data_IF_377513335336
#
_entry.id   IF_377513335336
#
_cell.length_a   1.000
_cell.length_b   1.000
_cell.length_c   1.000
_cell.angle_alpha   90.00
_cell.angle_beta   90.00
_cell.angle_gamma   90.00
#
_symmetry.space_group_name_H-M   'P 1'
#
loop_
_entity.id
_entity.type
_entity.pdbx_description
1 polymer ?
#
# COMPACT_ATOMS: atom_id res chain seq x y z
N UNK A 1 -3.28 6.59 17.17
CA UNK A 1 -3.87 5.55 15.58
C UNK A 1 -2.11 4.99 15.26
N UNK A 2 -2.28 4.45 14.66
CA UNK A 2 -1.51 2.63 14.05
C UNK A 2 -1.01 3.70 12.85
N UNK A 3 0.72 3.80 12.97
CA UNK A 3 1.61 3.95 11.50
C UNK A 3 1.39 3.35 10.45
N UNK A 4 1.21 4.48 9.61
CA UNK A 4 0.63 3.41 7.51
C UNK A 4 2.21 3.53 7.22
N UNK A 5 2.37 2.83 6.34
CA UNK A 5 2.87 3.06 4.55
C UNK A 5 2.35 3.39 3.95
N UNK A 6 2.38 4.48 3.20
CA UNK A 6 1.13 4.71 2.12
C UNK A 6 1.37 4.62 0.71
N UNK A 7 0.66 3.49 0.34
CA UNK A 7 1.10 3.65 -1.30
C UNK A 7 -0.04 4.04 -2.18
N UNK A 8 0.48 4.96 -3.19
CA UNK A 8 -0.04 4.88 -4.37
C UNK A 8 -0.10 4.29 -5.35
N UNK A 9 -1.17 3.51 -5.95
CA UNK A 9 -0.88 2.87 -7.39
C UNK A 9 -0.52 4.05 -8.63
N UNK A 10 -1.16 3.35 -9.97
CA UNK A 10 -1.17 4.14 -10.96
C UNK A 10 -2.31 4.50 -11.47
N UNK A 11 -2.67 5.02 -12.67
CA UNK A 11 -3.67 5.60 -12.99
C UNK A 11 -3.43 6.60 -14.29
N UNK A 12 -2.94 7.06 -14.26
CA UNK A 12 -2.80 7.92 -15.26
C UNK A 12 -2.61 9.64 -14.60
N UNK A 13 -3.63 10.45 -15.46
CA UNK A 13 -3.96 11.71 -15.25
C UNK A 13 -5.31 11.72 -13.99
N UNK A 14 -5.74 10.80 -13.96
CA UNK A 14 -6.81 10.42 -12.63
C UNK A 14 -5.70 10.34 -11.29
N UNK A 15 -4.90 10.33 -11.24
CA UNK A 15 -4.05 10.69 -9.92
C UNK A 15 -3.75 12.14 -9.53
N UNK A 16 -4.64 12.91 -10.04
CA UNK A 16 -5.43 13.94 -9.80
C UNK A 16 -6.00 14.14 -8.34
N UNK A 17 -6.76 12.84 -7.98
CA UNK A 17 -7.20 12.38 -7.09
C UNK A 17 -6.65 11.96 -6.20
N UNK A 18 -5.01 11.97 -5.87
CA UNK A 18 -4.49 12.04 -4.49
C UNK A 18 -4.16 13.20 -4.44
N UNK A 19 -4.57 14.93 -4.84
CA UNK A 19 -3.97 15.74 -4.28
C UNK A 19 -5.68 15.62 -2.95
N UNK A 20 -6.94 15.18 -3.33
CA UNK A 20 -7.83 15.55 -2.16
C UNK A 20 -7.27 14.05 -0.85
N UNK A 21 -6.78 12.43 -1.04
CA UNK A 21 -6.55 11.79 -0.75
C UNK A 21 -5.37 12.74 0.60
N UNK A 22 -4.19 13.37 -0.39
CA UNK A 22 -2.68 14.17 0.96
C UNK A 22 -3.42 15.46 1.51
N UNK A 23 -4.77 16.14 1.32
CA UNK A 23 -5.65 16.84 1.81
C UNK A 23 -6.22 16.02 3.07
N UNK A 24 -7.10 14.92 3.27
CA UNK A 24 -8.15 13.92 4.12
C UNK A 24 -6.83 13.72 5.33
N UNK A 25 -6.12 12.97 4.45
CA UNK A 25 -4.91 12.70 5.55
C UNK A 25 -3.99 13.68 6.31
N UNK A 26 -3.51 14.78 6.01
CA UNK A 26 -3.62 16.45 6.85
C UNK A 26 -4.26 16.16 7.47
N UNK A 27 -5.67 16.37 6.82
CA UNK A 27 -6.76 16.77 8.45
C UNK A 27 -7.17 16.17 8.98
N UNK A 28 -6.73 14.28 8.91
CA UNK A 28 -6.24 13.31 10.12
C UNK A 28 -5.53 13.28 10.75
N UNK A 29 -4.65 13.84 10.50
CA UNK A 29 -3.47 13.55 11.40
C UNK A 29 -3.17 12.27 11.41
N UNK A 30 -3.16 11.70 9.94
CA UNK A 30 -2.77 10.24 9.94
C UNK A 30 -0.67 10.10 9.79
N UNK A 31 -0.13 9.68 10.62
CA UNK A 31 1.17 9.10 10.32
C UNK A 31 1.13 8.63 9.24
N UNK A 32 2.36 8.88 8.54
CA UNK A 32 3.17 8.39 7.54
C UNK A 32 4.31 8.02 7.33
N UNK A 33 4.72 6.57 8.05
CA UNK A 33 6.40 6.40 7.73
C UNK A 33 6.72 6.36 6.53
N UNK A 34 6.50 5.86 6.08
CA UNK A 34 7.26 5.71 4.46
C UNK A 34 6.29 5.56 3.17
N UNK A 35 6.46 5.75 1.91
CA UNK A 35 5.87 6.01 0.54
C UNK A 35 5.83 5.06 -0.36
N UNK A 36 5.12 4.25 -1.40
CA UNK A 36 5.44 3.83 -2.45
C UNK A 36 4.64 4.28 -3.30
N UNK A 37 5.20 3.76 -4.67
CA UNK A 37 4.16 4.12 -5.76
C UNK A 37 4.37 3.50 -7.16
N UNK A 38 3.26 3.35 -8.03
CA UNK A 38 3.97 2.91 -9.25
C UNK A 38 3.27 4.05 -10.24
N UNK A 39 3.92 4.40 -11.33
CA UNK A 39 3.10 5.50 -12.25
C UNK A 39 3.38 7.17 -12.34
N UNK A 40 2.20 7.01 -11.72
CA UNK A 40 1.36 8.72 -11.71
C UNK A 40 1.49 8.35 -9.81
N UNK A 41 1.27 7.23 -9.33
CA UNK A 41 1.40 7.02 -7.30
C UNK A 41 3.05 7.35 -7.63
N UNK A 42 4.02 6.73 -8.15
CA UNK A 42 5.27 7.22 -8.31
C UNK A 42 5.78 8.82 -7.50
N UNK A 43 4.68 9.49 -8.43
CA UNK A 43 5.26 10.94 -8.65
C UNK A 43 4.66 11.55 -7.35
N UNK A 44 3.41 10.97 -6.76
CA UNK A 44 2.43 11.14 -5.49
C UNK A 44 3.59 11.30 -4.13
N UNK A 45 4.24 9.43 -4.44
CA UNK A 45 4.82 8.98 -2.82
C UNK A 45 6.12 9.96 -3.12
N UNK A 46 6.53 10.09 -4.15
CA UNK A 46 7.89 10.96 -4.21
C UNK A 46 8.03 12.25 -3.67
N UNK A 47 6.67 13.25 -4.27
CA UNK A 47 6.97 14.45 -4.41
C UNK A 47 6.84 14.89 -2.24
N UNK A 48 5.81 14.02 -2.08
CA UNK A 48 5.69 13.53 -0.39
C UNK A 48 6.81 13.31 0.27
N UNK A 49 7.69 12.27 -0.30
CA UNK A 49 8.76 11.55 0.72
C UNK A 49 9.29 13.01 0.51
N UNK A 50 10.06 13.78 -0.78
CA UNK A 50 11.08 14.91 -0.33
C UNK A 50 10.67 16.28 0.58
N UNK A 51 9.06 16.04 1.10
CA UNK A 51 8.24 16.98 2.22
C UNK A 51 7.45 18.13 1.16
N UNK A 52 6.82 17.57 0.27
CA UNK A 52 5.77 18.48 -0.28
C UNK A 52 4.56 18.14 0.42
N UNK A 53 3.59 19.33 0.85
CA UNK A 53 2.43 19.48 1.35
C UNK A 53 1.08 19.68 0.36
N UNK A 54 0.40 19.30 0.66
CA UNK A 54 -1.26 19.54 -0.51
C UNK A 54 -1.48 21.19 -0.68
N UNK A 55 -1.24 22.13 -0.52
CA UNK A 55 -1.08 23.09 -0.74
C UNK A 55 0.00 23.49 -2.18
N UNK A 56 1.49 23.02 -1.47
CA UNK A 56 2.41 23.30 -3.09
C UNK A 56 2.02 22.03 -3.64
N UNK A 57 1.48 20.69 -3.55
CA UNK A 57 1.10 19.94 -4.99
C UNK A 57 -0.03 20.58 -5.34
N UNK A 58 -1.27 21.03 -4.76
CA UNK A 58 -2.48 22.24 -5.54
C UNK A 58 -1.87 23.10 -6.41
N UNK A 59 -0.80 23.95 -5.90
CA UNK A 59 -0.54 24.85 -6.86
C UNK A 59 0.05 24.25 -7.92
N UNK A 60 1.11 23.32 -8.20
CA UNK A 60 1.90 22.53 -8.89
C UNK A 60 0.50 21.82 -10.27
N UNK A 61 -0.23 21.46 -9.63
CA UNK A 61 -1.36 20.59 -10.36
C UNK A 61 -2.05 21.55 -10.94
N UNK A 62 -2.92 22.99 -10.60
CA UNK A 62 -3.57 23.52 -11.28
C UNK A 62 -2.84 24.65 -12.21
N UNK A 63 -0.98 24.51 -11.72
CA UNK A 63 -0.79 25.48 -12.61
C UNK A 63 0.05 25.22 -13.57
N UNK A 64 0.07 23.79 -13.84
CA UNK A 64 0.57 23.06 -14.92
C UNK A 64 0.09 22.15 -15.57
N UNK A 65 -0.36 22.53 -17.00
CA UNK A 65 -0.45 22.33 -18.42
C UNK A 65 -0.46 20.97 -18.32
N UNK A 66 -1.32 19.91 -18.58
CA UNK A 66 -0.92 17.93 -18.52
C UNK A 66 -0.11 18.25 -19.89
N UNK A 67 -1.39 19.02 -21.09
CA UNK A 67 -0.18 18.29 -22.27
C UNK A 67 1.05 18.98 -22.76
N UNK A 68 1.44 19.72 -21.79
CA UNK A 68 2.95 19.88 -21.92
C UNK A 68 3.90 18.15 -21.94
N UNK A 69 3.19 17.38 -21.12
CA UNK A 69 4.17 16.20 -21.23
C UNK A 69 3.84 15.41 -22.68
N UNK A 70 3.17 15.39 -23.12
CA UNK A 70 2.71 14.89 -24.34
C UNK A 70 4.00 15.47 -25.85
N UNK A 71 5.14 15.49 -24.95
CA UNK A 71 6.52 15.70 -26.04
C UNK A 71 6.70 14.32 -27.51
N UNK A 72 5.86 14.85 -28.17
CA UNK A 72 5.54 13.75 -29.14
C UNK A 72 6.92 13.58 -30.36
N UNK A 73 6.73 12.34 -30.55
CA UNK A 73 8.21 12.28 -31.83
C UNK A 73 7.58 11.21 -32.57
N UNK A 74 8.79 10.98 -33.47
CA UNK A 74 7.85 9.37 -34.67
C UNK A 74 8.48 8.61 -33.91
N UNK A 75 8.14 7.28 -33.45
CA UNK A 75 8.83 6.22 -32.83
C UNK A 75 9.30 5.22 -33.77
N UNK A 76 10.79 4.95 -33.89
CA UNK A 76 11.51 4.02 -34.66
C UNK A 76 12.32 2.88 -33.73
N UNK A 77 12.62 1.86 -34.14
CA UNK A 77 12.46 0.56 -33.84
C UNK A 77 12.06 0.09 -32.27
N UNK A 78 12.71 -0.46 -31.38
CA UNK A 78 12.54 -1.37 -30.55
C UNK A 78 11.98 -0.46 -29.18
N UNK A 79 12.20 0.76 -29.21
CA UNK A 79 11.83 2.16 -28.44
C UNK A 79 9.96 2.35 -28.77
N UNK A 80 9.26 1.64 -28.92
CA UNK A 80 8.15 2.06 -29.05
C UNK A 80 7.17 2.81 -28.22
N UNK A 81 6.56 4.09 -28.28
CA UNK A 81 6.53 4.95 -27.32
C UNK A 81 5.53 6.42 -28.19
N UNK A 82 4.63 7.32 -27.91
CA UNK A 82 4.30 8.00 -28.60
C UNK A 82 5.06 9.47 -28.34
N UNK A 83 5.00 9.78 -26.59
CA UNK A 83 5.88 10.58 -25.88
C UNK A 83 7.37 10.11 -25.69
N UNK A 84 8.20 10.99 -25.40
CA UNK A 84 9.41 10.87 -24.90
C UNK A 84 9.58 10.84 -23.72
N UNK A 85 8.93 11.58 -22.62
CA UNK A 85 8.44 11.66 -21.47
C UNK A 85 9.79 12.29 -20.48
N UNK A 86 10.79 13.56 -21.57
CA UNK A 86 11.94 13.65 -21.74
C UNK A 86 11.06 15.33 -20.49
N UNK A 87 10.02 16.06 -21.11
CA UNK A 87 9.45 16.87 -20.11
C UNK A 87 8.71 16.75 -18.91
N UNK A 88 8.44 15.68 -18.46
CA UNK A 88 8.14 14.78 -17.42
C UNK A 88 9.06 14.66 -16.55
N UNK A 89 10.50 14.17 -16.88
CA UNK A 89 11.69 14.06 -16.29
C UNK A 89 12.06 15.42 -15.25
N UNK A 90 12.27 16.53 -16.47
CA UNK A 90 12.76 17.43 -16.03
C UNK A 90 11.98 18.41 -14.82
N UNK A 91 10.65 18.44 -15.57
CA UNK A 91 10.09 18.64 -14.55
C UNK A 91 10.11 18.38 -12.68
N UNK A 92 9.97 16.97 -13.02
CA UNK A 92 9.78 16.27 -12.01
C UNK A 92 11.27 16.46 -11.22
N UNK A 93 12.35 16.49 -11.85
CA UNK A 93 13.73 16.71 -11.25
C UNK A 93 13.68 18.17 -10.75
N UNK A 94 13.46 18.73 -11.51
CA UNK A 94 13.70 20.14 -10.54
C UNK A 94 12.59 20.84 -9.20
N UNK A 95 11.43 20.00 -9.79
CA UNK A 95 10.67 20.21 -8.58
C UNK A 95 11.42 19.57 -7.30
N UNK A 96 11.82 18.53 -7.19
CA UNK A 96 12.29 17.36 -6.01
C UNK A 96 13.49 18.09 -5.70
N UNK A 97 14.19 18.24 -6.28
CA UNK A 97 15.23 19.19 -5.91
C UNK A 97 15.06 20.79 -5.93
N UNK A 98 14.10 21.58 -6.40
CA UNK A 98 13.76 22.66 -5.65
C UNK A 98 13.48 22.71 -4.61
N UNK A 99 12.60 21.66 -3.65
CA UNK A 99 12.19 21.12 -2.39
C UNK A 99 13.67 20.95 -1.27
N UNK A 100 13.94 19.39 -2.34
CA UNK A 100 15.15 19.38 -1.30
C UNK A 100 16.39 20.18 -0.94
N UNK A 101 17.12 20.91 -1.68
CA UNK A 101 18.41 21.80 -1.91
C UNK A 101 17.28 23.17 -1.52
N UNK A 102 16.45 23.93 -1.39
CA UNK A 102 15.77 25.00 -1.31
C UNK A 102 16.42 25.98 -1.58
N UNK A 103 16.76 27.03 -0.57
CA UNK A 103 17.58 27.90 -1.19
C UNK A 103 18.75 27.93 -1.83
N UNK A 104 19.60 26.55 -1.34
CA UNK A 104 20.33 26.68 -2.20
C UNK A 104 20.66 25.74 -3.42
N UNK A 105 19.03 25.75 -4.39
CA UNK A 105 18.67 24.99 -5.56
C UNK A 105 19.80 26.23 -6.85
N UNK A 106 20.26 25.10 -6.89
CA UNK A 106 21.35 25.79 -8.88
C UNK A 106 21.00 24.80 -9.38
N UNK A 107 20.14 25.02 -10.65
CA UNK A 107 19.90 24.21 -11.66
C UNK A 107 20.70 23.45 -12.74
N UNK A 108 21.86 24.43 -12.58
CA UNK A 108 23.41 23.80 -13.23
C UNK A 108 24.46 23.12 -12.29
N UNK A 109 23.89 23.02 -11.47
CA UNK A 109 25.52 22.82 -10.52
C UNK A 109 24.97 21.76 -9.71
N UNK A 110 23.33 21.07 -9.24
CA UNK A 110 23.62 20.60 -8.08
C UNK A 110 23.60 19.20 -8.35
N UNK A 111 23.76 17.99 -7.91
CA UNK A 111 23.88 16.58 -8.00
C UNK A 111 22.27 16.27 -8.00
N UNK A 112 22.23 15.06 -8.75
CA UNK A 112 20.78 14.74 -8.85
C UNK A 112 20.35 14.40 -7.42
N UNK A 113 18.98 14.90 -6.90
CA UNK A 113 19.00 13.47 -5.87
C UNK A 113 18.47 12.12 -5.95
N UNK A 114 19.02 11.69 -4.69
CA UNK A 114 18.88 10.02 -4.44
C UNK A 114 18.07 9.61 -3.84
N UNK A 115 17.82 7.84 -3.55
CA UNK A 115 16.97 7.37 -2.32
C UNK A 115 17.96 7.82 -1.28
N UNK A 116 19.15 7.69 -0.82
CA UNK A 116 20.26 8.05 0.07
C UNK A 116 19.74 9.36 0.99
N UNK A 117 19.52 10.41 -0.04
CA UNK A 117 19.38 11.65 0.31
C UNK A 117 18.49 11.63 1.17
N UNK A 118 16.73 11.59 0.83
CA UNK A 118 15.88 11.68 1.68
C UNK A 118 15.74 10.95 3.08
N UNK A 119 14.86 11.67 4.02
CA UNK A 119 14.37 10.81 5.37
C UNK A 119 13.53 10.08 5.59
N UNK A 120 12.44 10.11 4.63
CA UNK A 120 11.27 9.11 4.54
C UNK A 120 11.92 7.88 3.58
N UNK A 121 11.48 6.96 4.33
CA UNK A 121 11.55 5.71 3.19
C UNK A 121 10.61 5.96 1.87
N UNK A 122 10.78 5.67 0.71
CA UNK A 122 10.29 5.81 -0.79
C UNK A 122 10.81 4.76 -1.19
N UNK A 123 9.66 4.00 -2.31
CA UNK A 123 9.61 3.07 -3.08
C UNK A 123 9.18 3.18 -4.25
N UNK A 124 9.62 3.36 -5.42
CA UNK A 124 8.64 3.06 -6.77
C UNK A 124 9.65 1.74 -7.38
N UNK A 125 8.11 1.54 -7.77
CA UNK A 125 8.04 0.23 -8.63
C UNK A 125 8.19 0.59 -10.18
N UNK A 126 8.84 -0.37 -10.85
CA UNK A 126 8.42 -0.24 -12.31
C UNK A 126 8.49 -2.12 -12.38
N UNK A 127 8.44 -2.28 -14.29
CA UNK A 127 8.46 -3.83 -15.01
C UNK A 127 9.68 -4.18 -15.68
N UNK A 128 10.41 -4.59 -15.06
CA UNK A 128 11.14 -5.39 -16.44
C UNK A 128 10.70 -6.20 -17.47
N UNK A 129 10.76 -6.05 -18.35
CA UNK A 129 9.72 -6.75 -19.45
C UNK A 129 11.04 -7.58 -20.09
N UNK A 130 12.25 -7.10 -20.12
CA UNK A 130 13.60 -8.29 -20.50
C UNK A 130 13.53 -9.36 -19.54
N UNK A 131 13.13 -9.12 -18.16
CA UNK A 131 13.29 -10.58 -17.37
C UNK A 131 12.13 -11.04 -16.97
N UNK A 132 10.92 -10.39 -16.91
CA UNK A 132 9.30 -10.83 -16.56
C UNK A 132 9.28 -10.71 -15.51
N UNK A 133 10.19 -9.61 -14.43
CA UNK A 133 10.02 -9.51 -13.40
C UNK A 133 9.71 -8.02 -12.83
N UNK A 134 9.16 -7.29 -11.60
CA UNK A 134 9.96 -6.16 -10.83
C UNK A 134 11.18 -5.43 -10.41
N UNK A 135 11.26 -4.65 -10.79
CA UNK A 135 12.10 -3.80 -10.07
C UNK A 135 12.12 -2.84 -9.18
N UNK A 136 12.32 -2.71 -8.40
CA UNK A 136 11.90 -1.78 -7.02
C UNK A 136 13.10 -0.54 -6.54
N UNK A 137 12.72 0.40 -6.65
CA UNK A 137 14.01 1.45 -6.73
C UNK A 137 13.66 1.93 -5.21
N UNK A 138 14.47 1.97 -4.49
CA UNK A 138 14.86 2.35 -3.04
C UNK A 138 16.11 2.28 -2.51
N UNK A 139 16.16 3.24 -1.22
CA UNK A 139 17.15 3.31 -0.79
C UNK A 139 17.56 2.27 -0.05
N UNK A 140 16.98 0.66 -0.10
CA UNK A 140 17.39 -0.61 0.59
C UNK A 140 18.09 -1.55 -0.71
N UNK A 141 17.64 -0.81 -1.79
CA UNK A 141 17.92 -1.42 -3.63
C UNK A 141 18.31 -0.86 -4.09
N UNK A 142 18.85 0.44 -4.42
CA UNK A 142 19.25 1.20 -5.35
C UNK A 142 19.71 2.70 -4.86
N UNK A 143 20.34 3.13 -3.58
CA UNK A 143 20.76 4.24 -2.41
C UNK A 143 21.06 5.28 -3.60
N UNK A 144 21.78 5.00 -4.34
CA UNK A 144 22.20 6.28 -5.42
C UNK A 144 21.95 5.97 -6.34
N UNK A 145 20.73 5.89 -6.81
CA UNK A 145 19.59 6.62 -8.53
C UNK A 145 19.03 7.61 -8.07
N UNK A 146 18.94 8.50 -8.90
CA UNK A 146 18.03 9.62 -8.75
C UNK A 146 16.76 8.94 -8.99
N UNK A 147 16.02 10.00 -8.16
CA UNK A 147 14.67 9.72 -7.73
C UNK A 147 13.92 10.35 -9.39
N UNK A 148 14.08 11.20 -9.65
CA UNK A 148 13.46 11.36 -11.25
C UNK A 148 13.20 10.50 -12.34
N UNK A 149 14.23 9.35 -12.34
CA UNK A 149 14.98 8.72 -13.12
C UNK A 149 14.07 7.34 -12.93
N UNK A 150 13.97 7.30 -11.56
CA UNK A 150 12.91 5.94 -11.21
C UNK A 150 12.06 6.07 -11.53
N UNK A 151 11.22 7.66 -10.73
CA UNK A 151 9.82 7.85 -11.33
C UNK A 151 9.89 7.90 -13.04
N UNK A 152 10.56 8.54 -13.56
CA UNK A 152 11.01 8.01 -15.20
C UNK A 152 10.63 6.71 -15.62
N UNK A 153 11.27 6.17 -15.02
CA UNK A 153 10.94 4.74 -15.57
C UNK A 153 10.10 3.95 -15.20
N UNK A 154 9.05 4.19 -14.13
CA UNK A 154 8.02 4.44 -13.51
C UNK A 154 6.80 4.42 -14.24
N UNK A 155 6.92 5.75 -14.82
CA UNK A 155 5.52 6.03 -16.06
C UNK A 155 5.72 5.84 -17.26
N UNK A 156 6.77 4.74 -17.55
CA UNK A 156 6.64 4.12 -19.25
C UNK A 156 5.98 3.69 -19.45
N UNK A 157 4.63 4.11 -19.69
CA UNK A 157 3.29 3.13 -20.18
C UNK A 157 3.32 2.65 -21.59
N UNK A 158 3.40 1.73 -21.48
CA UNK A 158 3.92 1.24 -23.16
C UNK A 158 2.78 1.45 -24.15
N UNK A 159 3.91 1.99 -25.62
CA UNK A 159 3.04 2.61 -26.37
C UNK A 159 2.42 4.24 -26.15
N UNK A 160 2.70 4.74 -25.12
CA UNK A 160 2.65 6.36 -24.42
C UNK A 160 3.86 6.93 -24.72
N UNK A 161 4.47 6.42 -23.63
CA UNK A 161 6.12 6.99 -23.05
C UNK A 161 7.18 5.83 -23.78
N UNK A 162 7.89 6.64 -23.95
CA UNK A 162 9.43 5.55 -24.32
C UNK A 162 9.68 4.72 -23.45
N UNK A 163 10.20 3.11 -23.41
CA UNK A 163 10.40 3.01 -22.04
C UNK A 163 11.92 3.25 -21.53
N UNK A 164 12.16 3.28 -20.48
CA UNK A 164 13.76 3.44 -19.98
C UNK A 164 14.81 1.88 -20.27
N UNK A 165 15.87 2.16 -20.89
CA UNK A 165 16.95 1.08 -21.08
C UNK A 165 17.93 1.39 -19.98
N UNK A 166 18.02 0.22 -19.58
CA UNK A 166 18.78 0.34 -18.32
C UNK A 166 20.10 -1.04 -17.94
N UNK A 167 20.89 -0.96 -18.26
CA UNK A 167 21.92 -2.10 -18.29
C UNK A 167 21.36 -3.14 -19.72
N UNK A 168 21.23 -2.67 -20.88
CA UNK A 168 20.01 -3.65 -21.80
C UNK A 168 18.64 -4.00 -21.74
N UNK A 169 18.51 -3.90 -20.29
CA UNK A 169 17.18 -4.22 -19.15
C UNK A 169 16.21 -3.47 -19.90
N UNK A 170 15.19 -3.37 -20.32
CA UNK A 170 13.86 -2.46 -20.72
C UNK A 170 12.73 -2.43 -19.66
N UNK A 171 12.47 -1.17 -19.25
CA UNK A 171 11.72 -1.16 -17.93
C UNK A 171 10.63 0.24 -18.42
N UNK A 172 9.32 -0.63 -18.14
CA UNK A 172 8.43 0.16 -18.64
C UNK A 172 7.63 0.12 -16.99
N UNK A 173 6.17 0.91 -17.24
CA UNK A 173 5.44 1.65 -16.43
C UNK A 173 5.09 -0.02 -15.15
N UNK A 174 5.26 0.39 -13.88
CA UNK A 174 5.10 -0.48 -12.92
C UNK A 174 3.89 -1.16 -12.81
N UNK A 175 2.69 -0.42 -13.46
CA UNK A 175 1.32 -1.16 -13.52
C UNK A 175 0.76 -1.78 -14.17
N UNK A 176 1.67 -1.86 -15.40
CA UNK A 176 1.62 -3.46 -15.93
C UNK A 176 0.91 -4.86 -15.74
N UNK A 177 1.32 -4.83 -14.41
CA UNK A 177 1.46 -6.40 -14.05
C UNK A 177 0.60 -6.02 -11.80
N UNK A 178 -0.09 -4.25 -12.24
CA UNK A 178 -1.37 -3.94 -10.70
C UNK A 178 -1.77 -5.02 -10.06
N UNK A 179 -2.15 -6.05 -10.99
CA UNK A 179 -2.70 -7.51 -10.45
C UNK A 179 -2.43 -7.42 -9.19
N UNK A 180 -0.74 -7.29 -8.45
CA UNK A 180 -0.66 -7.96 -7.73
C UNK A 180 -0.11 -6.86 -6.78
N UNK A 181 -0.22 -7.27 -5.25
CA UNK A 181 0.21 -6.07 -4.04
C UNK A 181 1.67 -5.86 -3.77
N UNK A 182 1.83 -4.94 -4.33
CA UNK A 182 3.21 -4.92 -4.54
C UNK A 182 3.70 -4.42 -2.88
N UNK A 183 3.51 -4.40 -1.84
CA UNK A 183 3.70 -4.85 -0.55
C UNK A 183 4.65 -6.17 -0.57
N UNK A 184 3.53 -7.17 -1.43
CA UNK A 184 4.27 -8.67 -1.65
C UNK A 184 6.03 -8.72 -1.71
N UNK A 185 6.10 -8.15 -2.26
CA UNK A 185 7.45 -8.25 -3.22
C UNK A 185 8.50 -6.99 -2.88
N UNK A 186 8.07 -5.98 -2.44
CA UNK A 186 9.01 -5.16 -1.49
C UNK A 186 9.64 -5.82 -0.02
N UNK A 187 10.88 -6.66 -0.01
CA UNK A 187 10.87 -7.48 1.21
C UNK A 187 11.81 -6.79 2.12
N UNK A 188 12.19 -5.37 2.10
CA UNK A 188 12.89 -4.41 2.88
C UNK A 188 12.68 -3.56 3.45
N UNK A 189 11.58 -2.52 2.97
CA UNK A 189 10.86 -1.73 3.32
C UNK A 189 9.12 -2.19 4.07
N UNK A 190 8.73 -2.22 2.60
CA UNK A 190 6.89 -2.57 2.83
C UNK A 190 6.71 -4.20 3.40
N UNK A 191 7.62 -4.99 3.19
CA UNK A 191 7.01 -6.49 3.86
C UNK A 191 7.97 -6.46 5.55
N UNK A 192 9.16 -5.79 5.73
CA UNK A 192 9.37 -5.44 7.23
C UNK A 192 8.91 -4.63 8.27
N UNK A 193 7.99 -3.84 7.54
CA UNK A 193 7.55 -2.88 8.42
C UNK A 193 6.76 -3.24 9.48
N UNK A 194 6.53 -2.49 10.58
CA UNK A 194 5.47 -2.90 11.54
C UNK A 194 3.91 -1.67 11.20
N UNK A 195 4.36 -1.25 10.54
CA UNK A 195 2.72 0.08 10.20
C UNK A 195 2.44 -0.69 9.24
N UNK A 196 0.71 -0.18 9.39
CA UNK A 196 0.09 -0.74 8.81
C UNK A 196 -0.23 -0.36 6.80
N UNK A 197 -0.31 -1.01 6.02
CA UNK A 197 -0.15 -0.57 4.29
C UNK A 197 -1.89 -0.07 4.58
N UNK A 198 -1.73 1.28 4.07
CA UNK A 198 -2.98 2.21 3.38
C UNK A 198 -2.02 2.09 1.75
N UNK A 199 -3.26 1.60 0.91
CA UNK A 199 -3.29 1.72 -0.54
C UNK A 199 -4.74 2.53 -0.91
N UNK A 200 -3.87 3.34 -1.85
CA UNK A 200 -4.73 3.97 -2.39
C UNK A 200 -4.97 3.84 -3.85
N UNK A 201 -5.83 3.49 -4.48
CA UNK A 201 -6.35 2.49 -6.00
C UNK A 201 -7.56 3.68 -6.73
N UNK A 202 -7.34 4.08 -8.33
CA UNK A 202 -8.02 4.96 -9.11
C UNK A 202 -8.42 4.14 -10.14
N UNK A 203 -10.07 4.16 -9.58
CA UNK A 203 -11.01 3.25 -10.18
C UNK A 203 -12.06 4.17 -11.41
N UNK A 204 -11.77 3.28 -12.83
CA UNK A 204 -12.50 4.15 -13.54
C UNK A 204 -14.33 3.90 -13.62
N UNK A 205 -14.96 4.09 -14.35
CA UNK A 205 -16.33 4.13 -13.87
C UNK A 205 -16.46 3.09 -14.95
N UNK A 206 -17.61 1.93 -14.87
CA UNK A 206 -18.29 0.26 -14.87
C UNK A 206 -19.09 0.48 -15.98
N UNK A 207 -19.48 1.77 -16.72
CA UNK A 207 -20.27 2.01 -17.86
C UNK A 207 -19.90 1.58 -18.96
N UNK A 208 -20.64 1.14 -19.46
CA UNK A 208 -20.80 0.39 -21.36
C UNK A 208 -19.84 1.72 -22.15
N UNK A 209 -18.89 1.40 -22.97
CA UNK A 209 -18.12 2.44 -23.54
C UNK A 209 -17.72 1.86 -25.00
N UNK A 210 -18.09 3.15 -25.96
CA UNK A 210 -17.85 2.94 -27.41
C UNK A 210 -16.82 3.00 -27.65
N UNK A 211 -15.89 1.77 -28.14
CA UNK A 211 -14.74 2.04 -28.51
C UNK A 211 -14.31 2.04 -30.01
N UNK A 212 -14.04 3.30 -30.53
CA UNK A 212 -14.20 3.74 -31.98
C UNK A 212 -12.78 4.71 -32.34
N UNK A 213 -11.69 4.58 -31.81
CA UNK A 213 -10.13 4.35 -31.96
C UNK A 213 -9.23 3.88 -31.15
N UNK A 214 -8.09 3.87 -31.51
CA UNK A 214 -6.50 3.22 -31.19
C UNK A 214 -6.68 3.90 -29.61
N UNK A 215 -7.16 4.84 -28.99
CA UNK A 215 -6.38 5.44 -28.02
C UNK A 215 -7.86 5.52 -26.63
N UNK A 216 -9.38 4.94 -27.27
CA UNK A 216 -10.51 3.96 -26.68
C UNK A 216 -9.84 3.03 -26.46
N UNK A 217 -9.44 2.00 -27.28
CA UNK A 217 -9.03 0.92 -27.07
C UNK A 217 -8.11 0.86 -26.07
N UNK A 218 -6.90 1.34 -25.72
CA UNK A 218 -6.04 1.20 -24.92
C UNK A 218 -6.17 1.50 -23.86
N UNK A 219 -7.01 2.84 -23.46
CA UNK A 219 -7.51 3.37 -22.24
C UNK A 219 -8.97 1.89 -21.95
N UNK A 220 -9.28 1.56 -22.85
CA UNK A 220 -10.67 0.21 -22.41
C UNK A 220 -9.66 -0.46 -21.98
N UNK A 221 -8.51 -1.06 -22.09
CA UNK A 221 -7.45 -2.15 -21.61
C UNK A 221 -6.95 -1.62 -20.73
N UNK A 222 -6.42 -0.88 -20.24
CA UNK A 222 -5.74 -0.39 -18.77
C UNK A 222 -6.69 -0.20 -17.72
N UNK A 223 -7.79 0.40 -18.11
CA UNK A 223 -9.48 0.32 -17.55
C UNK A 223 -9.73 -0.87 -16.88
N UNK A 224 -9.47 -1.74 -17.74
CA UNK A 224 -10.16 -2.87 -17.79
C UNK A 224 -9.40 -3.84 -16.31
N UNK A 225 -8.04 -3.39 -16.83
CA UNK A 225 -6.68 -3.95 -15.77
C UNK A 225 -7.13 -3.55 -14.40
N UNK A 226 -7.18 -1.91 -14.21
CA UNK A 226 -6.84 -1.72 -12.77
C UNK A 226 -8.22 -1.92 -12.02
N UNK A 227 -9.84 -2.27 -12.90
CA UNK A 227 -10.44 -2.28 -12.22
C UNK A 227 -10.87 -3.71 -11.44
N UNK A 228 -10.84 -4.72 -12.22
CA UNK A 228 -10.15 -6.21 -12.19
C UNK A 228 -9.24 -6.14 -11.01
N UNK A 229 -8.19 -5.57 -11.10
CA UNK A 229 -6.66 -5.93 -10.21
C UNK A 229 -7.25 -5.26 -9.05
N UNK A 230 -7.97 -4.17 -8.36
CA UNK A 230 -8.63 -3.98 -7.37
C UNK A 230 -9.81 -4.52 -6.85
N UNK A 231 -10.84 -5.25 -8.00
CA UNK A 231 -11.94 -6.13 -7.19
C UNK A 231 -10.85 -7.35 -6.63
N UNK A 232 -10.02 -7.55 -7.64
CA UNK A 232 -9.44 -9.06 -7.01
C UNK A 232 -8.66 -9.11 -5.23
N UNK A 233 -7.78 -7.72 -5.32
CA UNK A 233 -7.06 -7.23 -4.42
C UNK A 233 -8.03 -7.20 -2.72
N UNK A 234 -8.69 -5.97 -2.70
CA UNK A 234 -10.04 -5.88 -2.05
C UNK A 234 -10.65 -7.35 -1.41
N UNK A 235 -10.83 -8.16 -2.75
CA UNK A 235 -11.73 -9.55 -2.08
C UNK A 235 -10.48 -10.47 -1.33
N UNK A 236 -9.19 -10.15 -1.74
CA UNK A 236 -8.50 -11.09 -1.36
C UNK A 236 -7.76 -10.46 -0.36
N UNK A 237 -7.65 -9.40 0.42
CA UNK A 237 -6.95 -8.92 1.22
C UNK A 237 -7.66 -7.52 2.27
N UNK A 238 -8.43 -7.08 1.68
CA UNK A 238 -9.34 -5.85 1.85
C UNK A 238 -9.78 -6.16 3.42
N UNK A 239 -10.10 -6.93 4.00
CA UNK A 239 -9.82 -7.26 5.27
C UNK A 239 -9.36 -7.77 6.19
N UNK A 240 -7.88 -7.57 5.97
CA UNK A 240 -6.74 -8.17 6.78
C UNK A 240 -6.79 -6.69 7.69
N UNK A 241 -6.32 -7.45 8.87
CA UNK A 241 -5.96 -6.32 9.61
C UNK A 241 -4.81 -5.15 9.55
N UNK A 242 -3.77 -6.03 8.80
CA UNK A 242 -2.54 -5.11 8.30
C UNK A 242 -2.62 -4.27 7.09
N UNK A 243 -3.90 -4.36 6.31
CA UNK A 243 -3.75 -3.66 5.12
C UNK A 243 -5.05 -2.99 4.85
N UNK A 244 -4.96 -1.54 4.51
CA UNK A 244 -6.00 -0.58 3.79
C UNK A 244 -6.22 -0.56 2.75
N UNK A 245 -7.25 -0.75 2.05
CA UNK A 245 -7.30 -0.51 0.49
C UNK A 245 -8.45 0.49 0.44
N UNK A 246 -8.51 1.40 -0.24
CA UNK A 246 -9.28 2.67 -0.52
C UNK A 246 -9.18 2.95 -2.02
N UNK A 247 -10.29 2.44 -3.03
CA UNK A 247 -10.73 2.82 -4.22
C UNK A 247 -11.13 3.80 -4.09
N UNK A 248 -10.89 4.76 -5.23
CA UNK A 248 -11.06 6.07 -5.51
C UNK A 248 -11.64 5.90 -6.73
N UNK A 249 -13.39 7.15 -6.85
CA UNK A 249 -13.69 6.40 -7.67
C UNK A 249 -13.46 8.33 -8.76
N UNK A 250 -12.72 7.80 -10.17
CA UNK A 250 -12.10 8.35 -10.76
C UNK A 250 -13.25 8.59 -12.19
N UNK A 251 -14.70 7.91 -11.87
CA UNK A 251 -15.69 8.53 -12.88
C UNK A 251 -15.08 8.30 -14.41
N UNK A 252 -15.24 9.72 -15.32
CA UNK A 252 -15.36 9.39 -16.86
C UNK A 252 -14.06 9.72 -17.18
N UNK A 253 -13.36 10.08 -16.40
CA UNK A 253 -11.93 10.26 -16.62
C UNK A 253 -10.98 9.17 -17.31
N UNK A 254 -10.56 9.38 -18.20
CA UNK A 254 -9.51 8.51 -19.32
C UNK A 254 -8.13 8.51 -18.06
N UNK A 255 -7.29 6.90 -17.92
CA UNK A 255 -6.03 7.46 -18.05
C UNK A 255 -5.15 8.16 -18.43
N UNK A 256 -5.19 8.09 -19.99
CA UNK A 256 -4.33 9.16 -20.77
C UNK A 256 -4.72 10.43 -21.19
N UNK A 257 -5.79 10.95 -20.78
CA UNK A 257 -6.37 12.21 -21.29
C UNK A 257 -5.85 13.30 -20.37
N UNK A 258 -4.13 13.36 -21.16
CA UNK A 258 -3.64 14.93 -21.02
C UNK A 258 -4.08 16.13 -20.93
N UNK A 259 -5.65 16.10 -21.99
CA UNK A 259 -6.05 17.64 -21.70
C UNK A 259 -7.57 17.87 -21.14
N UNK A 260 -7.28 17.44 -19.86
CA UNK A 260 -7.88 17.11 -18.91
C UNK A 260 -8.49 18.86 -18.29
N UNK A 261 -9.75 18.92 -18.14
CA UNK A 261 -10.04 20.25 -17.71
C UNK A 261 -9.90 20.26 -16.46
N UNK A 262 -9.45 21.99 -15.45
CA UNK A 262 -9.51 22.18 -14.38
C UNK A 262 -10.54 22.10 -13.40
N UNK A 263 -12.11 21.50 -14.26
CA UNK A 263 -13.22 21.20 -13.84
C UNK A 263 -12.98 19.93 -13.27
N UNK A 264 -12.60 19.07 -14.26
CA UNK A 264 -12.49 17.33 -13.93
C UNK A 264 -11.39 17.80 -13.00
N UNK A 265 -9.95 17.89 -12.75
CA UNK A 265 -9.44 18.11 -12.18
C UNK A 265 -9.74 18.46 -10.94
N UNK A 266 -10.74 19.28 -10.42
CA UNK A 266 -11.05 19.64 -9.40
C UNK A 266 -12.16 18.36 -8.40
N UNK A 267 -13.17 17.92 -9.60
CA UNK A 267 -13.77 16.68 -9.41
C UNK A 267 -12.89 15.51 -8.88
N UNK A 268 -11.73 15.63 -9.39
CA UNK A 268 -11.04 14.08 -9.00
C UNK A 268 -10.44 14.27 -7.66
N UNK A 269 -9.73 15.66 -7.57
CA UNK A 269 -9.73 16.17 -6.43
C UNK A 269 -10.12 15.81 -4.80
N UNK A 270 -11.94 16.21 -5.05
CA UNK A 270 -12.54 15.81 -4.80
C UNK A 270 -12.93 15.13 -4.01
N UNK A 271 -13.15 13.85 -5.11
CA UNK A 271 -13.58 11.99 -5.14
C UNK A 271 -12.77 12.11 -3.86
N UNK A 272 -11.29 11.62 -4.12
CA UNK A 272 -9.95 11.81 -3.32
C UNK A 272 -10.29 11.76 -2.00
N UNK A 273 -10.64 13.21 -1.84
CA UNK A 273 -11.09 13.55 -0.56
C UNK A 273 -11.93 12.87 0.08
N UNK A 274 -13.52 12.75 -0.39
CA UNK A 274 -14.36 12.39 -0.27
C UNK A 274 -14.08 10.75 0.77
N UNK A 275 -13.66 9.54 -0.69
CA UNK A 275 -13.41 8.58 -0.67
C UNK A 275 -12.90 8.60 0.94
N UNK A 276 -11.34 9.05 0.97
CA UNK A 276 -10.26 8.63 2.05
C UNK A 276 -11.15 8.94 3.19
N UNK A 277 -12.03 10.22 3.55
CA UNK A 277 -12.42 10.13 4.61
C UNK A 277 -13.52 9.60 4.84
N UNK A 278 -14.32 9.00 4.31
CA UNK A 278 -15.47 8.64 4.15
C UNK A 278 -15.55 6.92 4.91
N UNK A 279 -13.76 6.89 4.05
CA UNK A 279 -12.91 5.18 4.55
C UNK A 279 -12.90 5.25 6.53
N UNK A 280 -11.97 6.46 6.65
CA UNK A 280 -11.35 6.77 8.10
C UNK A 280 -12.94 6.81 9.06
N UNK A 281 -13.77 7.67 8.65
CA UNK A 281 -14.60 7.88 9.65
C UNK A 281 -15.93 6.49 9.42
N UNK A 282 -15.88 5.71 8.93
CA UNK A 282 -17.17 4.97 8.75
C UNK A 282 -16.45 3.56 8.46
N UNK A 283 -15.63 3.30 7.16
CA UNK A 283 -15.51 1.49 7.13
C UNK A 283 -14.23 1.28 8.07
N UNK A 284 -13.18 1.79 8.07
CA UNK A 284 -11.68 1.59 9.00
C UNK A 284 -13.00 1.14 10.55
N UNK A 285 -13.91 2.22 11.54
CA UNK A 285 -14.69 1.80 12.24
C UNK A 285 -14.92 0.28 12.36
N UNK A 286 -16.04 0.39 11.36
CA UNK A 286 -16.77 -1.13 11.08
C UNK A 286 -15.17 -2.31 11.03
N UNK A 287 -14.55 -2.44 10.17
CA UNK A 287 -13.85 -3.26 10.30
C UNK A 287 -12.89 -3.37 11.28
N UNK A 288 -12.35 -2.76 12.20
CA UNK A 288 -11.41 -2.52 13.41
C UNK A 288 -12.65 -3.40 14.70
N UNK A 289 -13.73 -3.38 14.92
CA UNK A 289 -14.68 -4.11 15.24
C UNK A 289 -14.81 -5.31 15.50
N UNK A 290 -15.14 -5.11 13.48
CA UNK A 290 -14.76 -7.15 13.69
C UNK A 290 -13.64 -7.72 13.60
N UNK A 291 -12.56 -7.16 13.43
CA UNK A 291 -10.80 -8.04 13.88
C UNK A 291 -10.96 -7.79 15.74
N UNK A 292 -11.35 -6.91 16.40
CA UNK A 292 -11.58 -6.79 17.30
C UNK A 292 -12.31 -8.35 17.99
N UNK A 293 -13.40 -8.70 17.74
CA UNK A 293 -14.15 -10.18 18.04
C UNK A 293 -12.95 -11.04 17.63
N UNK A 294 -12.45 -11.19 16.36
CA UNK A 294 -11.46 -12.16 16.15
C UNK A 294 -10.52 -12.83 17.30
N UNK A 295 -9.66 -10.87 17.40
CA UNK A 295 -8.09 -11.11 18.70
C UNK A 295 -8.95 -11.63 19.34
N UNK A 296 -10.27 -11.40 20.39
CA UNK A 296 -10.55 -11.60 21.93
C UNK A 296 -11.08 -13.11 21.80
N UNK A 297 -11.34 -13.50 20.72
CA UNK A 297 -11.80 -15.31 20.55
C UNK A 297 -10.24 -15.95 20.51
N UNK A 298 -9.71 -15.15 19.60
CA UNK A 298 -8.00 -15.65 19.88
C UNK A 298 -7.02 -16.05 20.99
N UNK A 299 -7.44 -14.44 21.53
CA UNK A 299 -6.97 -14.57 22.82
C UNK A 299 -7.41 -16.07 23.96
N UNK A 300 -8.45 -16.01 23.80
CA UNK A 300 -9.30 -16.83 24.54
C UNK A 300 -8.55 -18.80 24.31
N UNK A 301 -8.54 -19.02 23.18
CA UNK A 301 -8.02 -20.15 22.76
C UNK A 301 -6.42 -20.03 23.53
N UNK A 302 -5.66 -18.96 23.06
CA UNK A 302 -4.51 -19.04 23.54
C UNK A 302 -4.21 -18.88 25.23
N UNK A 303 -5.54 -18.42 25.70
CA UNK A 303 -4.87 -18.61 27.33
C UNK A 303 -5.28 -19.59 27.81
N UNK A 304 -6.62 -20.31 27.32
CA UNK A 304 -7.38 -21.88 27.69
C UNK A 304 -6.23 -22.55 27.39
N UNK A 305 -5.11 -22.81 25.91
CA UNK A 305 -4.38 -23.85 26.08
C UNK A 305 -3.23 -23.37 27.08
N UNK A 306 -2.87 -22.37 27.42
CA UNK A 306 -1.88 -22.21 28.27
C UNK A 306 -2.02 -22.80 29.61
N UNK A 307 -3.16 -22.31 30.00
CA UNK A 307 -3.74 -23.07 31.51
C UNK A 307 -3.56 -24.16 31.19
N UNK A 308 -3.85 -24.90 30.56
CA UNK A 308 -3.89 -26.43 30.36
C UNK A 308 -2.71 -27.50 30.05
N UNK A 309 -1.96 -26.38 29.48
CA UNK A 309 -0.50 -27.07 29.42
C UNK A 309 0.12 -26.72 30.49
N UNK A 310 -0.14 -25.85 31.52
CA UNK A 310 0.66 -25.31 32.76
C UNK A 310 0.26 -26.64 33.55
N UNK A 311 -0.80 -27.09 33.66
CA UNK A 311 -1.60 -27.96 34.40
C UNK A 311 -1.61 -29.35 34.03
N UNK A 312 -0.85 -29.99 33.18
CA UNK A 312 -0.61 -30.93 32.57
C UNK A 312 -1.89 -31.35 32.04
N UNK A 313 -2.77 -30.88 31.71
CA UNK A 313 -3.99 -31.67 30.92
C UNK A 313 -3.89 -31.69 29.37
N UNK A 314 -2.89 -33.18 29.00
CA UNK A 314 -2.41 -33.09 27.68
C UNK A 314 -3.53 -33.33 26.80
N UNK A 315 -5.08 -33.98 26.82
CA UNK A 315 -5.61 -34.72 26.55
C UNK A 315 -6.94 -32.93 25.75
N UNK A 316 -6.99 -31.95 27.00
CA UNK A 316 -7.65 -30.84 27.32
C UNK A 316 -6.90 -29.83 25.71
N UNK A 317 -5.78 -29.75 26.37
CA UNK A 317 -4.94 -29.11 25.58
C UNK A 317 -4.33 -29.44 23.79
N UNK A 318 -4.76 -30.82 23.68
CA UNK A 318 -4.91 -31.06 22.57
C UNK A 318 -5.99 -30.77 21.44
N UNK A 319 -7.18 -30.78 22.10
CA UNK A 319 -8.53 -30.38 22.06
C UNK A 319 -8.16 -28.70 21.57
N UNK A 320 -8.18 -28.31 22.31
CA UNK A 320 -8.16 -26.76 22.10
C UNK A 320 -6.41 -26.39 21.24
N UNK A 321 -5.56 -26.98 20.80
CA UNK A 321 -4.94 -26.97 19.83
C UNK A 321 -5.58 -27.06 18.48
N UNK A 322 -6.44 -28.39 18.87
CA UNK A 322 -7.20 -28.60 17.16
C UNK A 322 -8.03 -27.04 17.12
N UNK A 323 -9.12 -27.23 17.88
CA UNK A 323 -10.17 -26.00 17.88
C UNK A 323 -9.31 -24.38 17.06
N UNK A 324 -7.81 -24.26 18.02
CA UNK A 324 -7.14 -22.72 17.47
C UNK A 324 -6.58 -23.01 16.18
N UNK A 325 -6.17 -24.37 16.19
CA UNK A 325 -5.76 -24.49 14.36
C UNK A 325 -7.22 -24.45 13.71
N UNK A 326 -8.23 -25.10 13.98
CA UNK A 326 -9.62 -24.32 13.45
C UNK A 326 -9.85 -23.07 12.53
N UNK A 327 -9.47 -22.74 14.07
CA UNK A 327 -10.25 -21.16 14.11
C UNK A 327 -8.86 -20.09 12.82
N UNK A 328 -7.88 -20.84 13.21
CA UNK A 328 -6.74 -19.63 12.71
C UNK A 328 -6.98 -20.15 11.25
N UNK A 329 -7.20 -20.92 10.30
CA UNK A 329 -7.20 -21.90 9.15
C UNK A 329 -8.49 -20.72 8.55
N UNK A 330 -9.44 -20.75 9.87
CA UNK A 330 -10.89 -19.97 9.12
C UNK A 330 -10.77 -18.29 8.84
N UNK A 331 -9.69 -18.18 9.82
CA UNK A 331 -9.56 -16.74 10.04
C UNK A 331 -8.23 -15.97 9.47
N UNK A 332 -7.54 -16.62 8.78
CA UNK A 332 -5.70 -16.40 8.04
C UNK A 332 -6.14 -14.96 7.60
N UNK A 333 -6.77 -15.04 6.52
CA UNK A 333 -7.15 -13.87 5.91
C UNK A 333 -7.15 -12.19 6.50
N UNK A 334 -7.69 -12.26 7.65
CA UNK A 334 -7.97 -11.28 8.43
C UNK A 334 -7.03 -11.00 9.50
N UNK A 335 -6.22 -11.72 10.59
CA UNK A 335 -5.02 -11.88 11.09
C UNK A 335 -3.74 -11.58 10.80
N UNK A 336 -3.62 -10.27 11.35
CA UNK A 336 -1.83 -9.27 11.02
C UNK A 336 -1.05 -10.56 10.55
N UNK A 337 -0.07 -10.54 9.95
CA UNK A 337 0.49 -11.98 9.90
C UNK A 337 2.12 -11.92 10.37
N UNK A 338 2.43 -10.94 11.17
CA UNK A 338 3.26 -11.10 12.18
C UNK A 338 2.67 -11.97 13.40
N UNK A 339 1.35 -11.63 13.78
CA UNK A 339 0.50 -12.28 15.15
C UNK A 339 0.33 -13.85 14.53
N UNK A 340 0.00 -13.80 13.50
CA UNK A 340 -0.78 -15.29 12.39
C UNK A 340 0.70 -16.46 13.03
N UNK A 341 1.83 -15.64 12.14
CA UNK A 341 2.97 -16.53 12.21
C UNK A 341 3.77 -16.93 13.61
N UNK A 342 3.44 -16.21 14.44
CA UNK A 342 4.03 -16.35 15.95
C UNK A 342 3.21 -17.73 16.42
N UNK A 343 1.73 -17.73 16.55
CA UNK A 343 1.25 -18.84 16.60
C UNK A 343 0.96 -19.96 15.98
N UNK A 344 1.15 -20.13 14.66
CA UNK A 344 1.79 -21.15 14.17
C UNK A 344 3.03 -21.94 14.74
N UNK A 345 4.42 -20.99 14.90
CA UNK A 345 5.34 -20.97 15.59
C UNK A 345 4.91 -21.81 16.96
N UNK A 346 4.05 -21.19 17.99
CA UNK A 346 3.63 -21.81 18.90
C UNK A 346 3.07 -23.51 18.71
N UNK A 347 2.40 -23.59 17.77
CA UNK A 347 1.65 -24.87 17.35
C UNK A 347 2.58 -25.83 17.31
N UNK A 348 3.89 -25.49 16.11
CA UNK A 348 4.66 -26.51 15.60
C UNK A 348 5.51 -26.38 16.79
N UNK A 349 6.27 -25.81 17.74
CA UNK A 349 6.98 -26.12 19.29
C UNK A 349 5.69 -27.10 19.93
N UNK A 350 4.21 -26.91 20.06
CA UNK A 350 3.50 -27.79 20.98
C UNK A 350 3.53 -29.46 20.32
N UNK A 351 3.23 -29.15 18.89
CA UNK A 351 3.21 -30.81 18.46
C UNK A 351 4.74 -31.18 18.39
N UNK A 352 6.03 -30.65 17.92
CA UNK A 352 7.61 -30.83 18.20
C UNK A 352 7.80 -31.31 19.95
N UNK A 353 7.03 -30.90 20.90
CA UNK A 353 7.38 -31.22 22.48
C UNK A 353 6.83 -32.44 22.61
N UNK A 354 5.17 -32.89 22.01
CA UNK A 354 4.01 -33.70 21.98
C UNK A 354 4.90 -35.67 22.49
N UNK A 355 5.09 -36.27 22.99
CA UNK A 355 5.74 -37.69 23.44
C UNK A 355 4.66 -38.73 23.97
N UNK A 356 5.40 -39.92 23.81
CA UNK A 356 3.89 -41.30 24.18
C UNK A 356 4.87 -41.90 24.54
N UNK A 357 4.75 -42.79 25.60
CA UNK A 357 5.22 -43.28 26.54
C UNK A 357 4.21 -44.99 26.12
N UNK A 358 4.70 -45.80 24.83
CA UNK A 358 3.86 -46.69 24.31
C UNK A 358 3.15 -48.06 25.52
N UNK A 359 4.13 -48.51 25.84
CA UNK A 359 4.06 -49.07 27.29
C UNK A 359 2.71 -48.78 27.93
N UNK A 360 2.80 -47.80 28.03
CA UNK A 360 1.46 -47.19 29.24
C UNK A 360 0.50 -46.53 28.83
N UNK A 361 0.61 -46.31 27.26
CA UNK A 361 0.04 -45.44 27.05
C UNK A 361 -0.26 -44.09 27.55
N UNK A 362 0.75 -43.16 28.05
CA UNK A 362 1.00 -42.03 28.34
C UNK A 362 1.60 -40.94 27.54
N UNK A 363 0.48 -40.03 27.32
CA UNK A 363 1.12 -38.53 26.87
C UNK A 363 1.83 -37.80 27.41
N UNK A 364 2.48 -36.94 26.98
CA UNK A 364 3.36 -35.98 27.72
C UNK A 364 3.90 -34.76 27.12
N UNK A 365 4.37 -33.33 27.41
CA UNK A 365 5.33 -32.52 26.78
C UNK A 365 6.53 -32.57 27.07
N UNK A 366 7.59 -32.70 26.09
CA UNK A 366 8.98 -32.68 26.43
C UNK A 366 9.50 -31.44 26.58
N UNK A 367 9.09 -29.98 26.01
CA UNK A 367 9.97 -28.52 26.31
C UNK A 367 9.24 -28.09 26.95
N UNK A 368 8.32 -28.18 28.14
CA UNK A 368 7.52 -27.28 28.84
C UNK A 368 8.10 -26.33 28.64
N UNK A 369 9.47 -25.98 29.48
CA UNK A 369 10.47 -24.53 29.77
C UNK A 369 10.44 -23.90 28.34
N UNK A 370 9.96 -24.26 27.50
CA UNK A 370 10.11 -23.56 26.10
C UNK A 370 8.56 -23.21 25.63
N UNK A 371 7.81 -24.23 26.12
CA UNK A 371 6.40 -23.91 24.73
C UNK A 371 6.03 -22.77 26.01
N UNK A 372 5.69 -22.77 27.21
CA UNK A 372 4.96 -22.32 28.15
C UNK A 372 5.57 -20.52 28.13
N UNK A 373 6.81 -20.25 28.02
CA UNK A 373 7.14 -18.66 27.52
C UNK A 373 6.96 -18.36 26.25
N UNK A 374 6.85 -19.19 25.19
CA UNK A 374 6.70 -18.57 23.85
C UNK A 374 4.81 -18.76 23.71
N UNK A 375 3.97 -19.20 24.59
CA UNK A 375 2.34 -18.81 24.60
C UNK A 375 2.41 -18.07 25.61
N UNK A 376 2.96 -17.54 26.76
CA UNK A 376 3.44 -16.37 27.28
C UNK A 376 3.06 -15.14 26.69
N UNK A 377 4.43 -15.34 25.68
CA UNK A 377 4.84 -14.35 24.78
C UNK A 377 3.65 -13.64 23.98
N UNK A 378 3.12 -14.80 23.16
CA UNK A 378 2.07 -14.81 22.31
C UNK A 378 0.68 -14.06 22.91
N UNK A 379 0.20 -14.85 23.52
CA UNK A 379 -0.91 -13.93 24.49
C UNK A 379 -0.40 -12.55 24.40
N UNK A 380 0.20 -12.51 25.54
CA UNK A 380 0.94 -10.72 25.65
C UNK A 380 0.81 -9.89 24.70
N UNK A 381 1.13 -10.43 22.80
CA UNK A 381 1.25 -10.00 22.05
C UNK A 381 -0.35 -9.67 21.57
N UNK A 382 -1.28 -10.90 21.38
CA UNK A 382 -2.76 -10.97 21.29
C UNK A 382 -3.58 -9.32 22.38
N UNK A 383 -2.81 -9.76 23.35
CA UNK A 383 -3.55 -8.52 24.49
C UNK A 383 -2.90 -7.09 24.19
N UNK A 384 -1.37 -7.00 23.91
CA UNK A 384 -1.34 -5.38 23.00
C UNK A 384 -2.41 -5.02 22.03
N UNK A 385 -2.48 -6.01 20.83
CA UNK A 385 -2.61 -5.64 19.68
C UNK A 385 -4.68 -5.13 20.24
N UNK A 386 -4.64 -5.95 20.96
CA UNK A 386 -6.63 -5.93 21.49
C UNK A 386 -6.47 -4.48 22.00
N UNK A 387 -5.49 -4.12 23.22
CA UNK A 387 -5.62 -2.90 23.29
C UNK A 387 -5.05 -1.52 22.64
N UNK A 388 -4.33 -1.85 21.57
CA UNK A 388 -4.32 -1.05 20.23
C UNK A 388 -5.55 -0.77 19.52
N UNK A 389 -6.44 -2.13 19.25
CA UNK A 389 -7.98 -2.01 18.28
C UNK A 389 -8.98 -1.20 19.31
N UNK A 390 -8.55 -1.18 20.62
CA UNK A 390 -9.33 -0.67 21.72
C UNK A 390 -9.44 0.71 21.75
N UNK A 391 -7.99 1.41 21.64
CA UNK A 391 -7.85 2.72 21.78
C UNK A 391 -8.33 3.43 20.54
N UNK A 392 -7.97 2.10 19.65
CA UNK A 392 -8.13 3.17 17.97
C UNK A 392 -9.42 3.04 17.70
N UNK A 393 -10.59 2.48 17.99
CA UNK A 393 -11.86 2.39 18.35
C UNK A 393 -12.61 3.75 18.80
N UNK A 394 -11.92 4.19 20.39
CA UNK A 394 -12.26 4.85 21.09
C UNK A 394 -11.90 6.50 19.95
N UNK A 395 -10.46 6.68 19.53
CA UNK A 395 -10.13 7.78 18.82
C UNK A 395 -11.16 8.12 17.73
N UNK A 396 -11.46 7.00 17.09
CA UNK A 396 -12.41 6.72 15.99
C UNK A 396 -14.11 7.42 16.05
N UNK A 397 -14.17 7.16 17.32
CA UNK A 397 -15.67 7.49 17.73
C UNK A 397 -15.84 9.02 18.78
N UNK A 398 -14.85 9.21 19.12
CA UNK A 398 -14.41 10.75 19.32
C UNK A 398 -14.94 11.60 17.93
N UNK A 399 -13.93 11.17 17.36
CA UNK A 399 -13.84 12.14 16.16
C UNK A 399 -15.08 12.18 15.56
N UNK A 400 -15.91 11.20 15.02
CA UNK A 400 -17.64 11.03 14.75
C UNK A 400 -18.17 11.80 15.43
N UNK A 401 -18.18 11.84 16.74
CA UNK A 401 -19.00 12.80 17.88
C UNK A 401 -18.57 14.21 17.57
N UNK A 402 -17.59 14.50 17.02
CA UNK A 402 -16.82 15.84 17.37
C UNK A 402 -17.27 16.47 15.70
N UNK A 403 -17.28 15.70 14.79
CA UNK A 403 -17.88 16.49 13.48
C UNK A 403 -19.28 16.67 13.65
N UNK A 404 -19.95 15.89 14.06
CA UNK A 404 -21.74 15.99 14.18
C UNK A 404 -22.12 17.07 15.15
N UNK A 405 -20.91 17.84 15.90
CA UNK A 405 -21.01 18.52 16.89
C UNK A 405 -20.54 20.47 16.00
N UNK A 406 -19.32 19.94 15.05
CA UNK A 406 -19.33 20.81 13.79
C UNK A 406 -20.00 21.37 12.83
N UNK A 407 -20.81 20.40 12.35
CA UNK A 407 -22.15 20.35 11.49
C UNK A 407 -23.43 21.03 11.86
N UNK A 408 -23.26 21.47 13.51
CA UNK A 408 -24.50 22.08 13.93
C UNK A 408 -24.58 23.72 14.88
N UNK A 409 -23.35 23.89 14.13
CA UNK A 409 -23.22 25.57 14.09
C UNK A 409 -23.20 26.34 13.26
#
# INVERSE_FOLDING_TARGET
>A
MSDYFCIFAGGGVRGTAYLGVLKALEELNIDITGYAGSSVGAIFAALYAVGYNYEEINNIIFNTPFEIFRDLYIPMGKDFGLCKGEKLYFTLKNLIETKFYGERFNPKGNEPVTFKDIKRDLVIITTNISCTTFKEFSKSTTPDVEIAYAIRASISIPGFFKPVWEDGNCLVDGDIINNFPIWTFSKNLISSTSSRILEFRLEGDRQERKISNLFDYFGAILDTSYNISTDILISTHGQNDQIDIISIDAGKTQVIDFNISNEDKKWLAQSGFICTKKYFEINLTKKKKFMLNIYQQLEKYLDKLKQEVAKDKIKDSQVTLGNLSTFLSENERFIHKKIYDRILKIRKIYLDSMSTIKIINLQFLRNKDTLVPKLERGLKHVKTHIQELETDLYNLTEYNNAEEETLKV
#
